data_IF_010826223727
#
_entry.id   IF_010826223727
#
_cell.length_a   1.000
_cell.length_b   1.000
_cell.length_c   1.000
_cell.angle_alpha   90.00
_cell.angle_beta   90.00
_cell.angle_gamma   90.00
#
_symmetry.space_group_name_H-M   'P 1'
#
loop_
_entity.id
_entity.type
_entity.pdbx_description
1 polymer ?
#
# COMPACT_ATOMS: atom_id res chain seq x y z
N UNK A 1 7.84 -9.13 58.50
CA UNK A 1 7.07 -9.59 57.10
C UNK A 1 7.85 -9.30 56.57
N UNK A 2 8.64 -10.38 55.51
CA UNK A 2 9.37 -10.44 54.61
C UNK A 2 9.01 -10.46 53.07
N UNK A 3 8.81 -9.41 52.59
CA UNK A 3 7.91 -9.04 51.83
C UNK A 3 8.64 -9.61 50.36
N UNK A 4 7.79 -10.88 49.79
CA UNK A 4 8.60 -11.67 48.32
C UNK A 4 8.10 -10.39 47.72
N UNK A 5 9.47 -10.64 46.69
CA UNK A 5 9.82 -10.11 45.58
C UNK A 5 9.05 -10.95 44.42
N UNK A 6 8.15 -10.26 43.63
CA UNK A 6 7.72 -11.09 43.10
C UNK A 6 8.48 -10.59 41.57
N UNK A 7 9.35 -11.35 41.32
CA UNK A 7 10.12 -11.51 40.08
C UNK A 7 8.81 -11.49 38.41
N UNK A 8 8.85 -10.59 38.17
CA UNK A 8 8.33 -10.45 36.71
C UNK A 8 8.95 -11.26 36.01
N UNK A 9 8.36 -12.87 35.40
CA UNK A 9 9.10 -13.55 34.27
C UNK A 9 9.49 -12.97 33.87
N UNK A 10 10.56 -12.80 32.70
CA UNK A 10 11.25 -12.66 31.20
C UNK A 10 10.54 -12.31 30.12
N UNK A 11 9.30 -13.78 30.27
CA UNK A 11 8.62 -14.03 29.19
C UNK A 11 7.22 -12.50 29.04
N UNK A 12 6.62 -12.53 30.90
CA UNK A 12 5.89 -11.06 30.62
C UNK A 12 6.53 -9.71 30.19
N UNK A 13 7.99 -9.46 30.27
CA UNK A 13 8.83 -7.82 30.05
C UNK A 13 8.57 -8.42 28.49
N UNK A 14 8.76 -9.48 27.59
CA UNK A 14 8.92 -9.30 26.46
C UNK A 14 7.41 -9.58 25.96
N UNK A 15 6.36 -10.19 26.00
CA UNK A 15 5.33 -9.53 25.88
C UNK A 15 4.49 -7.90 26.09
N UNK A 16 5.14 -6.99 27.14
CA UNK A 16 5.11 -5.90 27.49
C UNK A 16 5.53 -5.33 26.24
N UNK A 17 7.09 -5.56 25.89
CA UNK A 17 8.22 -5.12 25.01
C UNK A 17 7.34 -5.27 23.62
N UNK A 18 6.71 -6.33 22.85
CA UNK A 18 6.29 -6.36 22.23
C UNK A 18 4.66 -5.32 21.49
N UNK A 19 4.02 -5.46 23.07
CA UNK A 19 2.95 -4.83 22.69
C UNK A 19 3.08 -3.21 23.08
N UNK A 20 4.24 -2.40 23.20
CA UNK A 20 5.09 -1.09 22.93
C UNK A 20 5.39 -1.08 22.12
N UNK A 21 5.99 -1.95 20.95
CA UNK A 21 6.59 -1.40 19.57
C UNK A 21 5.45 -1.59 19.21
N UNK A 22 4.14 -2.31 18.89
CA UNK A 22 3.25 -2.38 18.12
C UNK A 22 2.13 -1.25 18.11
N UNK A 23 2.53 -0.91 19.87
CA UNK A 23 1.74 0.76 19.97
C UNK A 23 2.39 1.72 19.58
N UNK A 24 3.94 1.84 19.34
CA UNK A 24 4.91 2.85 18.89
C UNK A 24 4.56 2.90 16.96
N UNK A 25 4.72 1.91 16.57
CA UNK A 25 3.90 1.65 15.49
C UNK A 25 2.92 1.96 14.83
N UNK A 26 1.72 1.70 15.42
CA UNK A 26 0.38 2.61 15.26
C UNK A 26 0.32 3.87 15.67
N UNK A 27 1.19 4.59 16.48
CA UNK A 27 1.29 6.28 16.72
C UNK A 27 1.73 6.34 15.64
N UNK A 28 3.36 6.07 15.00
CA UNK A 28 3.99 6.29 14.48
C UNK A 28 3.25 6.67 12.85
N UNK A 29 2.23 5.39 12.53
CA UNK A 29 1.31 5.12 11.45
C UNK A 29 0.36 6.65 10.80
N UNK A 30 -0.35 6.64 12.76
CA UNK A 30 -1.29 7.66 12.98
C UNK A 30 -0.45 9.46 12.66
N UNK A 31 0.26 9.53 13.08
CA UNK A 31 0.99 10.56 12.73
C UNK A 31 1.32 11.03 11.07
N UNK A 32 1.43 9.82 10.56
CA UNK A 32 1.64 10.42 8.95
C UNK A 32 0.97 10.22 8.55
N UNK A 33 -0.86 9.36 9.17
CA UNK A 33 -1.88 10.11 8.04
C UNK A 33 -2.48 11.31 8.69
N UNK A 34 -2.28 11.83 9.91
CA UNK A 34 -2.87 13.14 10.03
C UNK A 34 -1.99 14.18 9.22
N UNK A 35 -0.65 14.11 9.13
CA UNK A 35 -0.06 14.87 8.23
C UNK A 35 0.04 14.94 6.82
N UNK A 36 -0.67 13.83 6.13
CA UNK A 36 -1.48 13.76 4.90
C UNK A 36 -2.98 14.33 5.10
N UNK A 37 -2.91 14.37 5.82
CA UNK A 37 -4.44 14.87 6.08
C UNK A 37 -4.33 16.73 6.07
N UNK A 38 -3.44 16.92 7.02
CA UNK A 38 -3.08 18.36 6.78
C UNK A 38 -2.68 19.13 5.60
N UNK A 39 -1.70 18.30 5.15
CA UNK A 39 -0.96 18.78 3.71
C UNK A 39 -2.43 18.75 2.64
N UNK A 40 -2.91 17.93 2.35
CA UNK A 40 -4.25 18.21 1.43
C UNK A 40 -4.94 19.09 1.91
N UNK A 41 -5.40 19.41 2.86
CA UNK A 41 -5.81 20.60 3.34
C UNK A 41 -5.94 21.59 3.45
N UNK A 42 -4.48 21.83 3.76
CA UNK A 42 -3.80 23.13 3.43
C UNK A 42 -3.52 23.99 2.35
N UNK A 43 -3.97 22.86 0.88
CA UNK A 43 -3.92 23.09 -0.25
C UNK A 43 -5.19 24.34 -0.76
N UNK A 44 -4.91 25.38 -1.36
CA UNK A 44 -5.85 25.98 -1.81
C UNK A 44 -7.11 25.70 -2.98
N UNK A 45 -8.43 26.02 -3.29
CA UNK A 45 -9.49 25.54 -3.72
C UNK A 45 -9.89 24.08 -3.83
N UNK A 46 -9.36 23.32 -2.41
CA UNK A 46 -9.41 22.23 -2.34
C UNK A 46 -11.01 22.00 -1.20
N UNK A 47 -11.91 21.13 -1.01
CA UNK A 47 -12.76 20.50 -0.12
C UNK A 47 -11.67 19.93 0.84
N UNK A 48 -12.03 20.14 2.08
CA UNK A 48 -11.25 19.26 3.30
C UNK A 48 -11.76 17.59 3.23
N UNK A 49 -11.00 16.60 3.36
CA UNK A 49 -11.21 15.52 3.53
C UNK A 49 -10.28 14.41 4.16
N UNK A 50 -11.23 13.67 5.08
CA UNK A 50 -10.39 12.83 5.96
C UNK A 50 -9.64 11.87 5.64
N UNK A 51 -8.00 11.52 5.93
CA UNK A 51 -7.61 10.36 5.40
C UNK A 51 -8.37 9.24 5.20
N UNK A 52 -9.02 8.82 5.83
CA UNK A 52 -10.03 7.55 5.32
C UNK A 52 -10.55 7.75 3.65
N UNK A 53 -10.76 8.93 3.49
CA UNK A 53 -11.40 9.23 2.40
C UNK A 53 -10.43 9.60 1.51
N UNK A 54 -9.28 10.08 1.54
CA UNK A 54 -8.05 10.30 0.89
C UNK A 54 -7.85 9.19 0.12
N UNK A 55 -7.50 7.92 1.61
CA UNK A 55 -7.09 6.52 1.14
C UNK A 55 -8.26 5.93 0.11
N UNK A 56 -9.58 5.84 0.33
CA UNK A 56 -10.36 5.70 -0.72
C UNK A 56 -10.42 5.69 -2.02
N UNK A 57 -9.50 7.19 -2.41
CA UNK A 57 -9.57 7.66 -3.24
C UNK A 57 -8.51 7.17 -3.91
N UNK A 58 -7.47 7.42 -3.34
CA UNK A 58 -6.09 6.16 -3.65
C UNK A 58 -6.70 4.80 -4.11
N UNK A 59 -7.30 3.89 -3.54
CA UNK A 59 -7.41 2.67 -3.94
C UNK A 59 -8.50 2.61 -5.37
N UNK A 60 -9.39 3.64 -5.30
CA UNK A 60 -10.34 4.20 -6.49
C UNK A 60 -8.98 4.35 -7.63
N UNK A 61 -8.28 5.38 -7.24
CA UNK A 61 -7.39 5.59 -8.52
C UNK A 61 -6.25 4.51 -9.09
N UNK A 62 -5.51 3.76 -7.64
CA UNK A 62 -4.91 2.44 -8.19
C UNK A 62 -6.02 1.13 -9.39
N UNK A 63 -7.59 1.14 -8.81
CA UNK A 63 -8.10 0.21 -9.30
C UNK A 63 -8.11 0.71 -11.01
N UNK A 64 -9.14 2.11 -11.07
CA UNK A 64 -9.00 2.77 -11.89
C UNK A 64 -7.39 2.44 -13.56
N UNK A 65 -6.41 2.46 -13.06
CA UNK A 65 -5.33 2.58 -13.37
C UNK A 65 -4.94 0.92 -13.73
N UNK A 66 -5.10 -0.05 -13.13
CA UNK A 66 -5.26 -1.54 -13.29
C UNK A 66 -6.46 -2.01 -14.22
N UNK A 67 -7.70 -1.20 -14.25
CA UNK A 67 -8.49 -1.66 -15.57
C UNK A 67 -8.15 -1.05 -16.50
N UNK A 68 -7.88 0.22 -16.73
CA UNK A 68 -7.03 0.73 -18.14
C UNK A 68 -5.43 0.10 -18.28
N UNK A 69 -4.77 -0.17 -17.61
CA UNK A 69 -3.13 -0.58 -17.54
C UNK A 69 -3.62 -2.47 -18.73
N UNK A 70 -4.71 -3.02 -18.12
CA UNK A 70 -5.55 -4.12 -18.39
C UNK A 70 -6.49 -4.72 -19.65
N UNK A 71 -7.05 -3.14 -20.28
CA UNK A 71 -7.56 -2.66 -21.25
C UNK A 71 -6.67 -2.42 -22.31
N UNK A 72 -5.72 -1.58 -22.03
CA UNK A 72 -4.93 -1.34 -22.58
C UNK A 72 -3.68 -2.85 -23.22
N UNK A 73 -2.90 -3.40 -22.79
CA UNK A 73 -2.46 -4.92 -22.92
C UNK A 73 -3.29 -5.92 -23.67
N UNK A 74 -4.77 -5.88 -23.73
CA UNK A 74 -5.74 -6.56 -24.51
C UNK A 74 -5.87 -6.34 -25.71
N UNK A 75 -5.71 -5.17 -25.82
CA UNK A 75 -5.85 -4.15 -27.02
C UNK A 75 -4.53 -4.30 -28.07
N UNK A 76 -3.32 -3.96 -27.60
CA UNK A 76 -2.29 -4.53 -28.12
C UNK A 76 -1.65 -5.76 -28.64
N UNK A 77 -2.72 -7.18 -28.11
CA UNK A 77 -2.17 -8.27 -28.12
C UNK A 77 -3.33 -8.64 -28.77
N UNK A 78 -4.65 -8.03 -28.99
CA UNK A 78 -5.28 -8.44 -30.08
C UNK A 78 -4.97 -7.81 -31.21
N UNK A 79 -4.14 -6.33 -31.15
CA UNK A 79 -3.56 -6.42 -32.58
C UNK A 79 -2.51 -7.08 -32.95
N UNK A 80 -1.85 -8.05 -32.35
CA UNK A 80 -0.90 -8.61 -32.99
C UNK A 80 0.88 -8.11 -32.63
N UNK A 81 0.52 -6.88 -31.64
CA UNK A 81 1.55 -5.70 -30.37
C UNK A 81 1.60 -4.97 -31.64
N UNK A 82 0.71 -4.55 -32.84
CA UNK A 82 0.70 -3.03 -33.05
C UNK A 82 0.80 -1.93 -31.88
N UNK A 83 1.04 -0.84 -32.44
CA UNK A 83 0.70 0.32 -31.71
C UNK A 83 -0.62 0.61 -31.31
N UNK A 84 -1.03 0.51 -30.04
CA UNK A 84 -3.05 0.43 -29.79
C UNK A 84 -3.53 1.98 -30.04
N UNK A 85 -4.21 1.97 -30.34
CA UNK A 85 -5.16 3.56 -30.50
C UNK A 85 -5.01 4.22 -29.53
N UNK A 86 -4.43 5.12 -29.30
CA UNK A 86 -3.98 6.38 -28.12
C UNK A 86 -5.14 5.81 -27.06
N UNK A 87 -4.56 5.22 -26.25
CA UNK A 87 -5.32 5.24 -24.53
C UNK A 87 -5.83 6.12 -24.31
N UNK A 88 -6.30 6.98 -23.47
CA UNK A 88 -6.53 7.68 -23.00
C UNK A 88 -6.33 7.72 -21.63
N UNK A 89 -5.20 7.14 -21.18
CA UNK A 89 -4.52 7.18 -19.77
C UNK A 89 -3.99 8.64 -19.62
N UNK A 90 -4.81 9.22 -18.68
CA UNK A 90 -4.61 10.42 -17.81
C UNK A 90 -3.12 10.77 -17.34
N UNK A 91 -2.32 11.96 -17.02
CA UNK A 91 -1.10 12.07 -16.48
C UNK A 91 -1.37 11.67 -15.25
N UNK A 92 -2.62 11.74 -14.72
CA UNK A 92 -2.52 11.42 -13.05
C UNK A 92 -2.92 9.78 -13.07
N UNK A 93 -3.06 9.39 -13.74
CA UNK A 93 -2.95 7.64 -13.52
C UNK A 93 -1.32 7.18 -14.17
N UNK A 94 -1.38 7.42 -15.22
CA UNK A 94 0.05 7.22 -15.39
C UNK A 94 1.18 7.40 -14.39
N UNK A 95 1.02 8.23 -13.34
CA UNK A 95 1.54 8.77 -12.01
C UNK A 95 1.61 7.88 -10.98
N UNK A 96 -0.06 7.37 -10.91
CA UNK A 96 -0.55 6.27 -10.18
C UNK A 96 0.37 5.24 -9.88
N UNK A 97 0.34 4.30 -11.70
CA UNK A 97 1.08 3.66 -12.17
C UNK A 97 2.34 3.41 -11.71
N UNK A 98 3.34 4.99 -12.27
CA UNK A 98 4.41 4.76 -11.56
C UNK A 98 4.88 4.24 -10.11
N UNK A 99 4.19 5.13 -9.04
CA UNK A 99 4.43 4.73 -7.36
C UNK A 99 3.79 3.48 -7.46
N UNK A 100 2.38 2.87 -7.85
CA UNK A 100 1.87 1.50 -7.48
C UNK A 100 3.18 0.23 -8.36
N UNK A 101 3.50 0.74 -9.57
CA UNK A 101 4.77 -0.25 -9.62
C UNK A 101 5.47 -0.63 -9.07
N UNK A 102 6.49 0.23 -8.13
CA UNK A 102 7.34 0.49 -7.38
C UNK A 102 6.97 0.02 -6.26
N UNK A 103 5.95 -0.01 -5.72
CA UNK A 103 5.28 -0.59 -4.19
C UNK A 103 4.95 -2.43 -4.33
N UNK A 104 4.87 -3.09 -5.36
CA UNK A 104 4.68 -4.49 -6.24
C UNK A 104 6.33 -5.09 -5.69
N UNK A 105 7.32 -4.55 -6.33
CA UNK A 105 8.35 -4.93 -6.12
C UNK A 105 8.98 -5.41 -4.90
N UNK A 106 8.97 -4.69 -3.81
CA UNK A 106 8.60 -4.39 -2.42
C UNK A 106 7.88 -5.91 -1.56
N UNK A 107 6.94 -6.56 -2.41
CA UNK A 107 5.80 -7.50 -1.71
C UNK A 107 6.54 -8.82 -2.35
N UNK A 108 7.08 -8.91 -3.62
CA UNK A 108 8.03 -9.93 -4.15
C UNK A 108 9.44 -10.80 -3.58
N UNK A 109 8.87 -11.53 -2.56
CA UNK A 109 10.50 -11.82 -1.65
C UNK A 109 10.25 -13.08 -1.02
N UNK A 110 9.30 -14.14 -2.16
CA UNK A 110 9.19 -15.85 -2.28
C UNK A 110 9.88 -16.03 -3.54
N UNK A 111 10.69 -16.85 -3.72
CA UNK A 111 11.76 -18.16 -4.35
C UNK A 111 10.70 -18.42 -5.59
N UNK A 112 11.13 -18.20 -6.39
CA UNK A 112 11.02 -19.05 -7.98
C UNK A 112 12.08 -19.57 -7.92
N UNK A 113 11.52 -21.06 -7.20
CA UNK A 113 12.12 -21.90 -8.05
C UNK A 113 11.09 -22.72 -8.68
N UNK A 114 10.53 -22.76 -10.07
CA UNK A 114 9.34 -22.79 -10.62
C UNK A 114 9.38 -24.57 -11.05
N UNK A 115 8.02 -25.11 -10.50
CA UNK A 115 7.86 -26.58 -10.78
C UNK A 115 6.80 -26.18 -11.96
N UNK A 116 7.04 -26.72 -12.79
CA UNK A 116 5.58 -26.49 -13.60
C UNK A 116 4.61 -27.37 -13.37
N UNK A 117 4.03 -27.99 -12.86
CA UNK A 117 2.93 -28.80 -12.73
C UNK A 117 2.32 -28.29 -11.27
N UNK A 118 1.32 -27.50 -11.45
CA UNK A 118 -0.09 -27.29 -10.55
C UNK A 118 -0.84 -25.93 -10.93
N UNK A 119 -1.26 -26.14 -11.92
CA UNK A 119 -2.45 -24.98 -12.10
C UNK A 119 -3.77 -24.98 -11.15
N UNK A 120 -3.69 -24.34 -10.22
CA UNK A 120 -4.78 -23.89 -9.67
C UNK A 120 -4.57 -23.47 -8.20
N UNK A 121 -4.54 -22.18 -8.01
CA UNK A 121 -5.03 -21.76 -6.71
C UNK A 121 -5.96 -20.14 -6.44
N UNK A 122 -6.37 -19.64 -6.19
CA UNK A 122 -7.37 -18.36 -5.90
C UNK A 122 -6.10 -17.78 -5.43
N UNK A 123 -6.28 -16.68 -5.69
CA UNK A 123 -4.93 -15.76 -5.46
C UNK A 123 -6.04 -14.46 -4.09
N UNK A 124 -6.06 -15.07 -2.87
CA UNK A 124 -6.20 -14.27 -1.91
C UNK A 124 -5.43 -13.44 -1.16
N UNK A 125 -5.95 -11.99 -1.58
CA UNK A 125 -5.25 -10.97 -1.71
C UNK A 125 -5.27 -10.52 0.20
N UNK A 126 -4.61 -10.70 0.89
CA UNK A 126 -3.97 -10.59 2.05
C UNK A 126 -2.93 -8.92 1.94
N UNK A 127 -3.44 -7.93 2.29
CA UNK A 127 -3.11 -6.57 2.53
C UNK A 127 -1.87 -6.24 3.45
N UNK A 128 -1.42 -5.47 2.95
CA UNK A 128 -0.37 -4.75 3.49
C UNK A 128 0.02 -3.48 3.43
N UNK A 129 -0.16 -2.16 3.95
CA UNK A 129 -0.10 -0.53 4.14
C UNK A 129 1.23 -0.50 4.26
N UNK A 130 2.17 0.03 3.84
CA UNK A 130 3.47 0.95 4.00
C UNK A 130 3.54 2.14 3.49
N UNK A 131 3.68 3.15 3.76
CA UNK A 131 3.36 4.70 4.03
C UNK A 131 4.79 4.84 3.36
N UNK A 132 5.00 5.45 1.88
CA UNK A 132 6.22 6.07 1.98
C UNK A 132 5.89 8.06 1.58
N UNK A 133 6.63 8.81 1.83
CA UNK A 133 6.32 10.25 2.29
C UNK A 133 6.77 10.76 0.41
N UNK A 134 5.63 11.32 -0.29
CA UNK A 134 6.22 12.64 -0.99
C UNK A 134 7.07 13.65 -0.49
N UNK A 135 8.16 13.96 -0.61
CA UNK A 135 8.51 15.16 -0.88
C UNK A 135 8.73 15.94 -2.11
N UNK A 136 7.80 16.36 -2.52
CA UNK A 136 7.51 17.47 -3.44
C UNK A 136 6.44 18.62 -3.90
N UNK A 137 6.62 19.55 -3.98
CA UNK A 137 6.47 20.49 -4.48
C UNK A 137 4.36 21.48 -3.90
#
# INVERSE_FOLDING_TARGET
MEKKKINFSEEERARRGKQEDRRGVRESEARLLEKIEDEFNSRHNVTPRKWTQLKKCWENMKDKWRRTNAEDMRERFATGGGTPPSSEMTDELRRVGDIASHTAVHTCRCTAVADPRHASRRVRWYGSFVFFSLRMF
#
